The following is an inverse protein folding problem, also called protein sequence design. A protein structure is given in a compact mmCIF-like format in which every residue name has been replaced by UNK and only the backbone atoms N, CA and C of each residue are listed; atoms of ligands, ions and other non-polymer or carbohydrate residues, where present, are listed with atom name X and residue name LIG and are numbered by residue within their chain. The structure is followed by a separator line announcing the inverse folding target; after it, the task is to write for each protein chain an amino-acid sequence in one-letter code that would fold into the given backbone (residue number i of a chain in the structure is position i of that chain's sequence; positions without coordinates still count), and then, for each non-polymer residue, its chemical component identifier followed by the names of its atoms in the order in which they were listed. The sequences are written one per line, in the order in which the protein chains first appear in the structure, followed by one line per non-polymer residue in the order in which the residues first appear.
data_IF_405104209690
#
_entry.id   IF_405104209690
#
_cell.length_a   1.000
_cell.length_b   1.000
_cell.length_c   1.000
_cell.angle_alpha   90.00
_cell.angle_beta   90.00
_cell.angle_gamma   90.00
#
_symmetry.space_group_name_H-M   'P 1'
#
loop_
_entity.id
_entity.type
_entity.pdbx_description
1 polymer ?
#
# COMPACT_ATOMS: atom_id res chain seq x y z
N UNK A 1 20.54 -52.07 18.24
CA UNK A 1 21.37 -52.54 20.14
C UNK A 1 22.99 -51.95 19.11
N UNK A 2 23.54 -51.33 20.15
CA UNK A 2 24.96 -50.84 20.08
C UNK A 2 24.89 -49.48 19.06
N UNK A 3 25.27 -48.24 19.69
CA UNK A 3 25.54 -47.70 21.40
C UNK A 3 27.01 -47.86 21.18
N UNK A 4 28.09 -46.83 20.96
CA UNK A 4 29.32 -46.38 21.77
C UNK A 4 29.79 -44.96 21.21
N UNK A 5 29.27 -43.60 21.98
CA UNK A 5 30.29 -43.31 23.04
C UNK A 5 31.95 -43.18 22.68
N UNK A 6 32.49 -42.80 23.23
CA UNK A 6 32.54 -41.36 24.10
C UNK A 6 34.21 -40.79 24.03
N UNK A 7 33.97 -39.31 24.05
CA UNK A 7 34.80 -38.61 24.70
C UNK A 7 36.11 -38.84 24.43
N UNK A 8 36.81 -37.41 24.75
CA UNK A 8 37.03 -37.00 26.03
C UNK A 8 37.95 -35.54 26.04
N UNK A 9 37.84 -34.48 27.03
CA UNK A 9 38.46 -33.64 27.75
C UNK A 9 39.11 -32.76 27.38
N UNK A 10 39.66 -31.08 27.77
CA UNK A 10 39.55 -31.06 28.83
C UNK A 10 39.35 -29.31 29.12
N UNK A 11 38.82 -28.68 29.66
CA UNK A 11 38.68 -27.91 31.05
C UNK A 11 39.76 -27.56 31.22
N UNK A 12 39.57 -26.18 31.46
CA UNK A 12 39.60 -25.29 33.61
C UNK A 12 40.18 -24.32 33.37
N UNK A 13 38.81 -23.20 33.79
CA UNK A 13 39.01 -21.61 34.59
C UNK A 13 39.45 -21.93 35.82
N UNK A 14 40.20 -20.88 37.10
CA UNK A 14 39.20 -19.15 37.08
C UNK A 14 40.00 -18.28 37.56
N UNK A 15 39.64 -16.55 37.13
CA UNK A 15 40.17 -15.74 37.88
C UNK A 15 41.47 -15.14 39.15
N UNK A 16 41.68 -14.23 40.07
CA UNK A 16 41.17 -12.65 39.97
C UNK A 16 42.20 -11.61 40.19
N UNK A 17 41.73 -10.39 40.46
CA UNK A 17 41.96 -9.15 41.41
C UNK A 17 43.23 -8.35 40.80
N UNK A 18 43.14 -7.12 40.90
CA UNK A 18 43.48 -5.80 41.98
C UNK A 18 42.38 -4.29 42.19
N UNK A 19 42.31 -3.86 43.27
CA UNK A 19 41.71 -2.65 43.34
C UNK A 19 42.62 -1.91 43.87
N UNK A 20 42.00 -0.52 44.24
CA UNK A 20 42.79 0.55 44.47
C UNK A 20 43.67 2.42 43.62
N UNK A 21 43.69 3.53 44.26
CA UNK A 21 43.25 4.20 44.58
C UNK A 21 43.12 5.68 44.17
N UNK A 22 42.21 6.77 44.97
CA UNK A 22 42.13 7.94 44.70
C UNK A 22 43.58 9.26 44.60
N UNK A 23 42.82 10.69 43.71
CA UNK A 23 43.39 11.82 44.66
C UNK A 23 42.54 12.81 43.39
N UNK A 24 42.03 13.65 44.48
CA UNK A 24 41.46 15.17 43.63
C UNK A 24 42.35 15.90 44.56
N UNK A 25 41.96 17.23 44.10
CA UNK A 25 41.73 18.68 44.66
C UNK A 25 40.96 19.91 43.55
N UNK A 26 40.17 20.11 43.64
CA UNK A 26 39.89 21.73 43.57
C UNK A 26 40.25 22.60 43.44
N UNK A 27 40.23 23.43 42.43
CA UNK A 27 39.76 25.32 42.90
C UNK A 27 40.23 26.38 41.75
N UNK A 28 38.43 26.91 41.30
CA UNK A 28 38.81 27.76 40.37
C UNK A 28 39.47 29.21 40.44
N UNK A 29 38.96 30.23 39.89
CA UNK A 29 37.80 31.07 38.69
C UNK A 29 38.27 31.69 37.82
N UNK A 30 37.61 31.71 36.73
CA UNK A 30 37.95 32.72 35.46
C UNK A 30 36.85 34.28 35.94
N UNK A 31 37.84 35.43 35.66
CA UNK A 31 37.11 36.89 35.45
C UNK A 31 35.84 37.40 34.57
N UNK A 32 35.70 38.30 34.49
CA UNK A 32 34.23 38.77 33.60
C UNK A 32 34.15 39.99 32.95
N UNK A 33 33.65 40.38 32.25
CA UNK A 33 32.96 40.49 31.04
C UNK A 33 31.80 41.49 30.57
N UNK A 34 31.26 42.48 31.08
CA UNK A 34 30.09 42.80 29.95
C UNK A 34 30.30 43.91 29.30
N UNK A 35 29.31 44.01 28.46
CA UNK A 35 28.99 44.73 26.71
C UNK A 35 29.03 46.24 27.03
N UNK A 36 28.54 46.92 26.27
CA UNK A 36 27.97 46.86 24.87
C UNK A 36 28.19 47.44 23.94
N UNK A 37 27.16 47.14 22.82
CA UNK A 37 26.35 48.22 21.61
C UNK A 37 26.85 47.77 20.32
N UNK A 38 25.68 47.40 19.47
CA UNK A 38 25.21 48.06 18.19
C UNK A 38 25.33 47.25 16.97
N UNK A 39 24.41 46.42 16.28
CA UNK A 39 24.19 46.22 15.10
C UNK A 39 22.59 45.85 14.99
N UNK A 40 21.80 46.20 14.03
CA UNK A 40 20.31 46.33 14.32
C UNK A 40 19.81 44.51 13.47
N UNK A 41 18.74 43.99 13.58
CA UNK A 41 18.70 42.87 12.85
C UNK A 41 18.05 42.84 11.45
N UNK A 42 18.41 42.47 10.24
CA UNK A 42 17.89 41.91 9.17
C UNK A 42 16.53 41.11 9.15
N UNK A 43 15.84 42.31 8.09
CA UNK A 43 14.44 41.88 7.86
C UNK A 43 13.88 40.31 7.42
N UNK A 44 12.68 39.56 8.05
CA UNK A 44 12.30 38.84 8.27
C UNK A 44 12.15 38.34 6.30
N UNK A 45 12.91 37.17 6.20
CA UNK A 45 11.96 36.59 4.92
C UNK A 45 10.96 35.38 5.21
N UNK A 46 9.91 36.18 3.99
CA UNK A 46 8.01 35.67 3.65
C UNK A 46 8.92 34.10 3.47
N UNK A 47 8.54 33.55 3.93
CA UNK A 47 8.74 32.28 3.82
C UNK A 47 6.66 31.88 3.24
N UNK A 48 6.91 31.85 1.75
CA UNK A 48 5.59 31.81 1.32
C UNK A 48 5.03 29.68 1.22
N UNK A 49 3.93 29.81 2.24
CA UNK A 49 3.45 28.65 2.64
C UNK A 49 3.23 27.25 1.40
N UNK A 50 4.17 26.28 1.13
CA UNK A 50 3.48 25.41 0.17
C UNK A 50 2.78 24.65 0.26
N UNK A 51 1.58 25.03 0.41
CA UNK A 51 0.30 24.70 0.69
C UNK A 51 -0.53 24.01 -0.87
N UNK A 52 -0.36 22.90 -1.35
CA UNK A 52 -1.31 22.14 -2.15
C UNK A 52 -1.40 20.81 -1.85
N UNK A 53 -0.45 19.81 -1.17
CA UNK A 53 -0.37 18.77 -0.61
C UNK A 53 -1.14 17.84 0.84
N UNK A 54 -1.35 19.39 1.75
CA UNK A 54 -1.16 19.19 3.46
C UNK A 54 -3.23 19.50 3.20
N UNK A 55 -4.17 20.07 2.08
CA UNK A 55 -5.35 20.35 2.08
C UNK A 55 -5.80 18.81 1.87
N UNK A 56 -5.46 18.40 0.93
CA UNK A 56 -5.85 16.56 0.51
C UNK A 56 -5.65 15.42 1.50
N UNK A 57 -4.51 15.74 2.41
CA UNK A 57 -4.26 14.72 3.24
C UNK A 57 -5.02 15.40 4.70
N UNK A 58 -5.45 16.23 4.84
CA UNK A 58 -6.12 17.29 6.55
C UNK A 58 -8.02 16.50 5.60
N UNK A 59 -8.23 16.69 4.70
CA UNK A 59 -9.72 15.92 4.13
C UNK A 59 -9.63 14.64 4.30
N UNK A 60 -8.49 13.80 3.77
CA UNK A 60 -8.72 12.37 4.41
C UNK A 60 -8.42 12.20 5.75
N UNK A 61 -7.78 12.90 6.59
CA UNK A 61 -7.83 13.11 8.19
C UNK A 61 -9.13 13.40 8.57
N UNK A 62 -10.24 14.89 8.36
CA UNK A 62 -11.41 14.97 8.82
C UNK A 62 -12.55 13.67 8.62
N UNK A 63 -11.97 13.32 7.04
CA UNK A 63 -13.50 11.99 7.03
C UNK A 63 -13.27 10.75 7.78
N UNK A 64 -12.21 10.19 8.15
CA UNK A 64 -12.14 9.46 9.55
C UNK A 64 -13.32 9.86 10.98
N UNK A 65 -13.35 10.84 11.14
CA UNK A 65 -14.29 11.42 11.93
C UNK A 65 -15.80 12.15 11.91
N UNK A 66 -15.52 11.78 10.33
CA UNK A 66 -17.08 12.15 9.85
C UNK A 66 -17.94 11.31 10.26
N UNK A 67 -19.51 11.74 10.35
CA UNK A 67 -20.96 10.48 9.77
C UNK A 67 -20.29 10.14 8.79
N UNK A 68 -20.85 8.78 8.51
CA UNK A 68 -20.87 8.01 7.50
C UNK A 68 -21.99 8.49 6.47
N UNK A 69 -21.86 9.45 5.26
CA UNK A 69 -22.64 10.30 4.30
C UNK A 69 -21.38 9.83 3.00
N UNK A 70 -20.56 9.64 3.25
CA UNK A 70 -19.97 9.26 2.48
C UNK A 70 -19.51 8.06 1.64
N UNK A 71 -19.34 7.83 -0.11
CA UNK A 71 -19.29 6.78 -0.48
C UNK A 71 -18.77 5.56 0.16
N UNK A 72 -19.11 4.90 0.96
CA UNK A 72 -18.30 3.63 1.57
C UNK A 72 -18.19 2.92 0.85
N UNK A 73 -16.78 2.49 -0.08
CA UNK A 73 -16.24 1.59 -0.95
C UNK A 73 -15.11 1.54 -2.16
N UNK A 74 -15.29 0.54 -3.10
CA UNK A 74 -13.82 0.26 -3.63
C UNK A 74 -13.70 1.18 -4.95
N UNK A 75 -12.63 1.50 -5.87
CA UNK A 75 -12.52 1.63 -6.99
C UNK A 75 -11.12 0.89 -7.46
N UNK A 76 -11.68 0.17 -8.51
CA UNK A 76 -10.04 -0.41 -9.61
C UNK A 76 -10.19 0.79 -10.40
N UNK A 77 -8.70 1.59 -10.04
CA UNK A 77 -8.59 2.38 -10.75
C UNK A 77 -7.12 2.00 -12.06
N UNK A 78 -7.54 2.45 -13.23
CA UNK A 78 -6.68 1.76 -14.44
C UNK A 78 -5.64 2.61 -15.09
N UNK A 79 -4.14 2.21 -15.09
CA UNK A 79 -2.98 2.78 -14.74
C UNK A 79 -2.51 2.31 -16.04
N UNK A 80 -1.94 3.13 -17.20
CA UNK A 80 -1.18 3.08 -18.08
C UNK A 80 0.08 2.10 -18.01
N UNK A 81 0.45 1.46 -18.44
CA UNK A 81 2.06 0.69 -18.05
C UNK A 81 2.63 0.37 -20.07
N UNK A 82 3.88 0.76 -19.87
CA UNK A 82 4.78 -0.01 -20.98
C UNK A 82 4.74 -1.17 -21.29
N UNK A 83 5.31 -1.88 -19.78
CA UNK A 83 5.76 -3.51 -19.99
C UNK A 83 5.32 -3.70 -18.49
N UNK A 84 4.78 -4.64 -18.26
CA UNK A 84 4.63 -5.56 -16.95
C UNK A 84 6.03 -5.65 -16.38
N UNK A 85 5.88 -5.39 -14.91
CA UNK A 85 6.46 -5.07 -13.83
C UNK A 85 6.91 -5.80 -12.81
N UNK A 86 7.84 -6.47 -11.90
CA UNK A 86 7.47 -6.82 -11.10
C UNK A 86 6.60 -6.54 -9.75
N UNK A 87 6.10 -7.22 -8.72
CA UNK A 87 5.07 -6.30 -8.24
C UNK A 87 6.10 -5.33 -7.10
N UNK A 88 7.48 -5.92 -7.01
CA UNK A 88 8.00 -4.96 -5.63
C UNK A 88 8.95 -3.56 -6.95
N UNK A 89 9.15 -3.75 -7.81
CA UNK A 89 9.30 -2.74 -8.69
C UNK A 89 8.45 -1.81 -9.04
N UNK A 90 7.07 -2.08 -9.10
CA UNK A 90 6.15 -1.52 -9.05
C UNK A 90 5.63 -0.73 -8.03
N UNK A 91 5.52 -1.47 -7.16
CA UNK A 91 5.24 -1.05 -5.40
C UNK A 91 6.53 0.12 -4.91
N UNK A 92 7.66 -0.27 -5.21
CA UNK A 92 8.91 0.84 -5.05
C UNK A 92 8.26 2.16 -6.25
N UNK A 93 8.11 2.10 -7.77
CA UNK A 93 7.94 3.28 -8.33
C UNK A 93 6.79 4.07 -7.88
N UNK A 94 5.42 3.28 -7.49
CA UNK A 94 4.76 3.81 -6.62
C UNK A 94 5.11 5.02 -5.91
N UNK A 95 5.84 4.45 -4.52
CA UNK A 95 6.51 4.85 -3.46
C UNK A 95 7.45 6.23 -4.29
N UNK A 96 8.20 6.09 -5.30
CA UNK A 96 8.28 7.04 -5.94
C UNK A 96 8.25 8.47 -6.63
N UNK A 97 6.78 8.22 -6.98
CA UNK A 97 5.59 9.14 -7.35
C UNK A 97 4.98 9.92 -6.15
N UNK A 98 5.07 9.27 -5.23
CA UNK A 98 4.60 9.58 -4.09
C UNK A 98 3.05 8.98 -3.62
N UNK A 99 2.94 8.11 -4.35
CA UNK A 99 1.90 7.18 -4.00
C UNK A 99 2.09 6.37 -3.04
N UNK A 100 1.61 6.30 -1.80
CA UNK A 100 1.28 5.42 -0.70
C UNK A 100 0.87 3.88 -0.99
N UNK A 101 1.97 2.88 -0.89
CA UNK A 101 1.73 1.61 -2.03
C UNK A 101 0.72 0.96 -0.82
N UNK A 102 0.67 1.41 0.76
CA UNK A 102 -0.74 0.61 1.54
C UNK A 102 -2.00 0.82 0.97
N UNK A 103 -1.94 2.61 0.72
CA UNK A 103 -3.39 2.36 -0.14
C UNK A 103 -4.06 1.88 -1.24
N UNK A 104 -2.92 0.97 -1.78
CA UNK A 104 -3.56 0.25 -2.38
C UNK A 104 -3.84 -1.20 -2.14
N UNK A 105 -5.02 -2.08 -1.72
CA UNK A 105 -5.34 -3.33 -1.38
C UNK A 105 -4.53 -4.40 -2.29
N UNK A 106 -4.83 -4.20 -3.59
CA UNK A 106 -4.82 -5.34 -4.63
C UNK A 106 -3.87 -4.78 -6.04
N UNK A 107 -2.79 -5.24 -6.59
CA UNK A 107 -2.28 -4.58 -7.45
C UNK A 107 -2.32 -6.03 -9.17
N UNK A 108 -3.61 -5.46 -10.05
CA UNK A 108 -3.73 -6.48 -10.78
C UNK A 108 -3.45 -6.04 -12.34
N UNK A 109 -2.91 -6.81 -13.28
CA UNK A 109 -2.61 -6.65 -14.80
C UNK A 109 -4.38 -7.14 -15.18
N UNK A 110 -4.73 -6.40 -15.61
CA UNK A 110 -6.21 -5.96 -16.61
C UNK A 110 -6.07 -6.23 -17.68
N UNK A 111 -4.61 -5.80 -18.60
CA UNK A 111 -4.48 -5.75 -19.90
C UNK A 111 -2.95 -5.75 -19.94
N UNK A 112 -2.25 -6.33 -21.43
CA UNK A 112 -0.80 -6.21 -21.10
C UNK A 112 -0.10 -4.97 -20.94
N UNK A 113 -1.17 -4.06 -20.87
CA UNK A 113 -0.59 -2.40 -21.39
C UNK A 113 -1.00 -1.96 -19.83
N UNK A 114 -1.70 -2.15 -18.98
CA UNK A 114 -3.15 -2.17 -18.18
C UNK A 114 -2.71 -2.48 -17.05
N UNK A 115 -2.56 -1.41 -15.83
CA UNK A 115 -2.57 -1.86 -14.22
C UNK A 115 -3.87 -1.51 -13.57
N UNK A 116 -3.94 -2.18 -12.33
CA UNK A 116 -5.64 -2.18 -12.10
C UNK A 116 -5.10 -2.02 -10.50
N UNK A 117 -5.26 -0.99 -10.02
CA UNK A 117 -4.96 -0.73 -8.37
C UNK A 117 -6.59 -1.12 -7.77
N UNK A 118 -6.84 -1.65 -7.08
CA UNK A 118 -8.12 -1.58 -5.69
C UNK A 118 -7.71 -1.11 -5.04
N UNK A 119 -8.46 0.13 -4.58
CA UNK A 119 -8.21 1.29 -3.45
C UNK A 119 -9.81 1.08 -2.94
N UNK A 120 -9.65 1.97 -1.63
CA UNK A 120 -10.59 2.76 -0.77
C UNK A 120 -11.24 3.79 -1.95
N UNK A 121 -12.02 4.05 -2.28
CA UNK A 121 -13.10 5.04 -2.96
C UNK A 121 -12.40 6.56 -1.98
N UNK A 122 -11.99 6.64 -0.86
CA UNK A 122 -11.26 7.84 0.07
C UNK A 122 -10.20 8.27 -0.54
N UNK A 123 -9.10 7.18 -1.51
CA UNK A 123 -8.30 7.37 -1.70
C UNK A 123 -7.80 7.84 -2.91
N UNK A 124 -9.41 7.99 -3.87
CA UNK A 124 -9.09 8.00 -5.03
C UNK A 124 -8.23 10.01 -5.48
N UNK A 125 -8.91 10.61 -4.98
CA UNK A 125 -8.53 11.55 -5.17
C UNK A 125 -7.11 12.21 -4.99
N UNK A 126 -6.62 11.31 -3.73
CA UNK A 126 -5.05 11.16 -3.76
C UNK A 126 -4.47 10.85 -4.55
N UNK A 127 -4.70 9.37 -5.11
CA UNK A 127 -4.19 8.47 -5.97
C UNK A 127 -4.02 9.48 -7.53
N UNK A 128 -5.33 9.82 -7.85
CA UNK A 128 -5.46 10.14 -9.40
C UNK A 128 -4.69 11.86 -9.51
N UNK A 129 -4.45 12.72 -7.97
CA UNK A 129 -3.84 14.01 -8.06
C UNK A 129 -2.02 13.12 -8.62
N UNK A 130 -1.94 12.13 -7.58
CA UNK A 130 -0.27 12.00 -7.60
C UNK A 130 0.18 12.06 -9.29
N UNK A 131 -0.87 10.77 -9.59
CA UNK A 131 -1.10 10.39 -11.19
C UNK A 131 -0.92 11.46 -12.32
N UNK A 132 -1.76 12.19 -11.68
CA UNK A 132 -2.20 13.54 -12.83
C UNK A 132 -0.55 14.55 -12.92
N UNK A 133 -0.13 14.92 -11.53
CA UNK A 133 1.42 15.57 -11.48
C UNK A 133 2.01 15.01 -12.48
N UNK A 134 2.53 13.99 -12.37
CA UNK A 134 3.19 13.40 -14.02
C UNK A 134 2.54 12.95 -15.28
N UNK A 135 1.65 13.73 -15.04
CA UNK A 135 1.02 13.34 -17.04
C UNK A 135 0.15 11.73 -16.84
N UNK A 136 0.07 11.44 -15.73
CA UNK A 136 -0.32 10.02 -16.16
C UNK A 136 -1.70 10.03 -15.83
N UNK A 137 -2.35 10.02 -17.22
CA UNK A 137 -4.03 9.52 -16.75
C UNK A 137 -4.63 8.44 -16.52
N UNK A 138 -5.26 8.44 -15.14
CA UNK A 138 -5.94 7.04 -15.37
C UNK A 138 -7.43 6.57 -16.21
N UNK A 139 -7.42 5.58 -16.67
CA UNK A 139 -8.79 4.90 -17.25
C UNK A 139 -9.94 4.81 -16.92
N UNK A 140 -10.99 5.62 -16.65
CA UNK A 140 -11.98 5.17 -16.20
C UNK A 140 -13.01 4.74 -16.79
N UNK A 141 -13.07 4.59 -18.17
CA UNK A 141 -13.78 4.40 -19.11
C UNK A 141 -13.81 2.40 -19.29
N UNK A 142 -12.73 1.95 -18.21
CA UNK A 142 -12.67 0.62 -18.94
C UNK A 142 -13.77 -0.53 -17.94
N UNK A 143 -14.78 -1.36 -19.03
CA UNK A 143 -15.39 -2.04 -18.09
C UNK A 143 -14.53 -3.28 -18.02
N UNK A 144 -14.20 -4.07 -16.84
CA UNK A 144 -13.63 -5.18 -16.93
C UNK A 144 -14.13 -6.39 -17.46
N UNK A 145 -15.22 -6.70 -17.57
CA UNK A 145 -15.96 -7.71 -18.47
C UNK A 145 -15.51 -7.31 -19.84
N UNK A 146 -15.50 -6.11 -20.46
CA UNK A 146 -15.55 -5.96 -22.01
C UNK A 146 -14.89 -7.02 -22.47
N UNK A 147 -15.15 -7.86 -23.77
CA UNK A 147 -14.91 -8.67 -24.47
C UNK A 147 -13.52 -8.55 -25.15
N UNK A 148 -13.63 -7.16 -25.55
CA UNK A 148 -12.38 -6.32 -25.82
C UNK A 148 -10.79 -6.95 -25.55
N UNK A 149 -10.86 -6.82 -24.03
CA UNK A 149 -9.96 -7.04 -22.85
C UNK A 149 -8.90 -8.52 -23.75
N UNK A 150 -9.84 -9.45 -23.47
CA UNK A 150 -9.54 -10.88 -24.37
C UNK A 150 -8.40 -10.62 -25.66
N UNK A 151 -7.02 -10.54 -25.21
CA UNK A 151 -6.37 -10.71 -27.26
C UNK A 151 -5.94 -11.74 -26.68
N UNK A 152 -6.18 -13.39 -26.73
CA UNK A 152 -5.63 -14.20 -27.01
C UNK A 152 -5.71 -14.82 -28.39
N UNK A 153 -4.53 -15.39 -28.72
CA UNK A 153 -4.54 -15.58 -30.29
C UNK A 153 -5.23 -16.26 -31.11
N UNK A 154 -5.73 -17.37 -29.73
CA UNK A 154 -7.02 -18.27 -30.85
C UNK A 154 -8.65 -17.37 -30.59
N UNK A 155 -8.46 -16.21 -30.26
CA UNK A 155 -10.02 -16.02 -29.45
C UNK A 155 -9.87 -14.68 -31.27
N UNK A 156 -9.23 -14.36 -31.40
CA UNK A 156 -8.72 -12.87 -32.07
C UNK A 156 -9.99 -12.92 -33.31
N UNK A 157 -10.01 -13.89 -33.83
CA UNK A 157 -10.97 -14.12 -35.17
C UNK A 157 -12.60 -14.60 -34.50
N UNK A 158 -12.31 -14.59 -33.28
CA UNK A 158 -13.59 -14.94 -33.11
C UNK A 158 -14.74 -14.05 -32.66
N UNK A 159 -16.14 -14.12 -33.10
CA UNK A 159 -17.17 -13.39 -32.10
C UNK A 159 -17.32 -12.58 -30.93
N UNK A 160 -17.71 -11.85 -30.87
CA UNK A 160 -17.49 -11.04 -29.32
C UNK A 160 -18.56 -11.80 -28.11
N UNK A 161 -19.55 -12.26 -28.80
CA UNK A 161 -20.11 -13.73 -27.63
C UNK A 161 -19.23 -14.33 -27.40
N UNK A 162 -18.19 -15.12 -28.38
CA UNK A 162 -17.38 -15.96 -28.07
C UNK A 162 -16.29 -15.76 -26.90
N UNK A 163 -16.30 -14.34 -26.70
CA UNK A 163 -15.08 -13.86 -26.00
C UNK A 163 -15.97 -13.11 -24.09
N UNK A 164 -17.26 -12.90 -23.99
CA UNK A 164 -17.72 -12.83 -22.83
C UNK A 164 -17.62 -13.62 -21.82
N UNK A 165 -17.56 -15.15 -22.09
CA UNK A 165 -17.62 -15.86 -21.05
C UNK A 165 -15.86 -15.93 -20.73
N UNK A 166 -14.97 -15.82 -21.92
CA UNK A 166 -13.50 -15.60 -21.12
C UNK A 166 -13.56 -14.55 -20.20
N UNK A 167 -13.92 -13.21 -20.80
CA UNK A 167 -13.58 -12.14 -20.20
C UNK A 167 -13.92 -11.99 -18.65
N UNK A 168 -15.37 -12.58 -18.65
CA UNK A 168 -16.17 -12.51 -17.15
C UNK A 168 -14.90 -13.56 -16.42
N UNK A 169 -14.74 -15.27 -16.92
CA UNK A 169 -13.76 -15.75 -16.30
C UNK A 169 -12.48 -15.28 -15.73
N UNK A 170 -11.80 -14.45 -16.84
CA UNK A 170 -10.49 -14.03 -16.53
C UNK A 170 -10.62 -12.85 -15.35
N UNK A 171 -11.96 -11.75 -15.62
CA UNK A 171 -11.60 -10.76 -14.22
C UNK A 171 -12.07 -11.62 -12.78
N UNK A 172 -13.01 -12.38 -13.06
CA UNK A 172 -13.01 -13.29 -11.78
C UNK A 172 -11.87 -13.95 -10.84
N UNK A 173 -11.22 -14.40 -11.81
CA UNK A 173 -9.62 -15.20 -11.28
C UNK A 173 -9.64 -14.13 -10.76
N UNK A 174 -8.97 -13.08 -10.99
CA UNK A 174 -8.26 -12.21 -10.95
C UNK A 174 -8.54 -11.26 -9.32
N UNK A 175 -10.21 -11.39 -9.45
CA UNK A 175 -10.87 -11.10 -8.03
C UNK A 175 -10.23 -12.39 -6.89
N UNK A 176 -10.99 -13.24 -7.55
CA UNK A 176 -10.49 -14.47 -6.23
C UNK A 176 -9.31 -14.56 -5.84
N UNK A 177 -8.20 -14.37 -6.69
CA UNK A 177 -7.09 -14.51 -6.48
C UNK A 177 -6.10 -13.13 -5.64
N UNK A 178 -7.22 -12.18 -5.98
CA UNK A 178 -7.22 -11.22 -4.46
C UNK A 178 -8.03 -11.50 -3.31
N UNK A 179 -8.99 -11.77 -3.34
CA UNK A 179 -9.69 -12.44 -1.85
C UNK A 179 -8.94 -13.25 -1.19
N UNK A 180 -8.14 -14.26 -1.88
CA UNK A 180 -7.59 -15.44 -1.12
C UNK A 180 -6.36 -14.86 -0.46
N UNK A 181 -5.62 -13.61 -0.65
CA UNK A 181 -4.51 -12.75 -0.19
C UNK A 181 -4.70 -12.22 0.90
N UNK A 182 -6.56 -11.89 0.97
CA UNK A 182 -6.58 -10.75 2.07
C UNK A 182 -7.19 -11.62 3.55
N UNK A 183 -7.03 -10.85 4.38
CA UNK A 183 -7.57 -11.11 5.97
C UNK A 183 -9.14 -10.62 6.30
N UNK A 184 -9.56 -10.85 7.25
CA UNK A 184 -10.93 -10.18 7.68
C UNK A 184 -10.20 -8.87 8.58
N UNK A 185 -10.52 -7.93 8.68
CA UNK A 185 -12.09 -7.35 7.78
C UNK A 185 -12.03 -7.14 6.63
N UNK A 186 -10.76 -6.84 5.81
CA UNK A 186 -10.59 -6.37 4.37
C UNK A 186 -11.64 -7.71 3.54
N UNK A 187 -11.07 -8.81 3.30
CA UNK A 187 -11.98 -9.73 2.78
C UNK A 187 -13.28 -9.67 2.56
N UNK A 188 -14.29 -9.60 3.82
CA UNK A 188 -15.22 -9.53 4.25
C UNK A 188 -15.88 -8.59 3.24
N UNK A 189 -15.24 -6.64 3.80
CA UNK A 189 -15.76 -5.58 2.97
C UNK A 189 -15.36 -5.58 1.46
N UNK A 190 -14.25 -6.21 1.08
CA UNK A 190 -14.27 -5.97 -0.88
C UNK A 190 -15.44 -6.56 -1.39
N UNK A 191 -15.24 -8.09 -0.65
CA UNK A 191 -15.89 -9.19 -1.43
C UNK A 191 -17.19 -8.71 -0.96
N UNK A 192 -17.97 -8.29 -0.15
CA UNK A 192 -19.19 -7.42 -0.31
C UNK A 192 -19.56 -6.88 -1.71
N UNK A 193 -18.21 -5.62 -1.51
CA UNK A 193 -18.42 -4.50 -2.18
C UNK A 193 -18.92 -5.39 -4.08
N UNK A 194 -17.96 -6.64 -4.31
CA UNK A 194 -17.89 -6.90 -5.69
C UNK A 194 -19.25 -7.98 -5.64
N UNK A 195 -19.99 -8.67 -4.52
CA UNK A 195 -21.29 -8.91 -4.56
C UNK A 195 -22.35 -8.10 -4.80
N UNK A 196 -22.76 -7.23 -4.37
CA UNK A 196 -22.97 -5.56 -4.20
C UNK A 196 -23.35 -4.98 -5.55
N UNK A 197 -22.00 -5.15 -6.22
CA UNK A 197 -21.53 -4.35 -7.28
C UNK A 197 -22.35 -5.21 -8.54
N UNK A 198 -22.77 -6.62 -7.88
CA UNK A 198 -23.36 -7.09 -9.37
C UNK A 198 -21.83 -7.99 -9.99
N UNK A 199 -20.70 -8.13 -9.75
CA UNK A 199 -19.75 -8.51 -10.65
C UNK A 199 -19.90 -10.08 -10.30
N UNK A 200 -19.58 -10.34 -8.73
CA UNK A 200 -19.75 -11.65 -8.46
C UNK A 200 -21.24 -12.45 -7.69
N UNK A 201 -21.64 -13.39 -8.26
CA UNK A 201 -22.59 -14.14 -7.49
C UNK A 201 -22.41 -14.59 -5.95
N UNK A 202 -22.67 -14.40 -5.10
CA UNK A 202 -22.50 -15.16 -3.50
C UNK A 202 -22.21 -16.47 -3.82
N UNK A 203 -22.94 -17.08 -4.71
CA UNK A 203 -22.86 -18.72 -5.07
C UNK A 203 -21.31 -18.90 -5.57
N UNK A 204 -21.10 -18.32 -6.44
CA UNK A 204 -19.47 -18.20 -7.03
C UNK A 204 -18.28 -17.84 -6.13
N UNK A 205 -18.75 -17.16 -4.74
CA UNK A 205 -17.82 -17.39 -3.69
C UNK A 205 -17.28 -18.76 -3.32
N UNK A 206 -18.39 -19.51 -3.11
CA UNK A 206 -18.06 -20.65 -2.46
C UNK A 206 -17.56 -22.22 -3.92
N UNK A 207 -17.92 -21.63 -4.73
CA UNK A 207 -17.08 -22.82 -6.07
C UNK A 207 -16.16 -22.33 -6.19
N UNK A 208 -14.92 -21.25 -5.64
CA UNK A 208 -13.35 -21.05 -5.58
C UNK A 208 -13.22 -21.52 -4.51
N UNK A 209 -13.56 -21.91 -3.29
CA UNK A 209 -12.82 -22.18 -2.09
C UNK A 209 -12.94 -21.10 -0.99
N UNK A 210 -13.25 -20.18 -1.35
CA UNK A 210 -13.75 -19.30 -0.28
C UNK A 210 -14.29 -19.39 0.66
N UNK A 211 -14.27 -18.39 1.28
CA UNK A 211 -14.66 -18.16 2.58
C UNK A 211 -16.25 -17.95 2.80
N UNK A 212 -17.37 -17.92 3.30
CA UNK A 212 -18.79 -17.66 3.21
C UNK A 212 -18.47 -16.02 3.86
N UNK A 213 -19.52 -14.98 3.62
CA UNK A 213 -19.37 -13.65 3.60
C UNK A 213 -19.83 -13.81 5.44
N UNK A 214 -18.94 -13.44 6.21
CA UNK A 214 -19.75 -12.81 7.68
C UNK A 214 -20.82 -12.06 7.40
N UNK A 215 -21.48 -12.52 7.54
CA UNK A 215 -22.57 -11.65 8.05
C UNK A 215 -22.31 -10.86 9.73
N UNK A 216 -22.02 -9.37 9.35
CA UNK A 216 -21.47 -9.11 11.14
C UNK A 216 -23.34 -8.77 11.25
N UNK A 217 -23.47 -9.43 12.46
CA UNK A 217 -24.39 -8.97 13.21
C UNK A 217 -24.77 -7.85 13.97
N UNK A 218 -25.35 -6.97 13.17
CA UNK A 218 -25.48 -5.20 13.64
C UNK A 218 -26.52 -5.38 14.94
#
# INVERSE_FOLDING_TARGET
MFSYENNLLRSRQPQPSHLLHLDVPYHQPFPPSPSPNSASPPPPKVTEPKCDNSQLSLAVIANQFSSFAEPTGFKLIHVPVRSRLPLQQLRSNLRRLHINPRRILDIQYSDRNLVSFLIHIVYEAEVSSQLNKFNITARDDLNPLDPSIIRNPALVNETIDCKIQPARKSFLHRIYTALQRFRAPNYNAVANFFVQSGFIDPEDLASYGLAPLYRYRT
#
